data_IF_458203016500
#
_entry.id   IF_458203016500
#
_cell.length_a   1.000
_cell.length_b   1.000
_cell.length_c   1.000
_cell.angle_alpha   90.00
_cell.angle_beta   90.00
_cell.angle_gamma   90.00
#
_symmetry.space_group_name_H-M   'P 1'
#
loop_
_entity.id
_entity.type
_entity.pdbx_description
1 polymer ?
#
# COMPACT_ATOMS: atom_id res chain seq x y z
N UNK A 1 -5.50 4.46 -15.33
CA UNK A 1 -4.34 3.01 -14.61
C UNK A 1 -5.43 1.90 -13.97
N UNK A 2 -4.75 0.73 -14.89
CA UNK A 2 -5.63 -0.57 -14.38
C UNK A 2 -5.56 -0.72 -12.77
N UNK A 3 -6.50 -1.54 -12.07
CA UNK A 3 -6.49 -1.86 -10.67
C UNK A 3 -6.78 -3.23 -11.05
N UNK A 4 -6.96 -3.80 -9.66
CA UNK A 4 -7.90 -5.40 -9.07
C UNK A 4 -8.90 -5.03 -9.03
N UNK A 5 -10.02 -5.17 -9.35
CA UNK A 5 -11.52 -4.60 -8.85
C UNK A 5 -12.15 -6.04 -8.95
N UNK A 6 -11.55 -7.24 -8.30
CA UNK A 6 -12.66 -7.90 -7.97
C UNK A 6 -12.71 -8.24 -6.39
N UNK A 7 -13.35 -9.41 -6.03
CA UNK A 7 -13.44 -9.57 -4.36
C UNK A 7 -11.77 -9.59 -3.76
N UNK A 8 -11.48 -8.20 -2.92
CA UNK A 8 -10.12 -8.03 -2.38
C UNK A 8 -9.91 -9.53 -1.50
N UNK A 9 -10.98 -9.49 -0.68
CA UNK A 9 -10.77 -10.50 0.45
C UNK A 9 -10.38 -12.00 0.00
N UNK A 10 -10.26 -12.26 -1.58
CA UNK A 10 -9.74 -13.56 -1.78
C UNK A 10 -8.72 -13.55 -1.84
N UNK A 11 -7.72 -12.41 -1.88
CA UNK A 11 -6.31 -11.56 -2.13
C UNK A 11 -5.87 -12.46 -0.75
N UNK A 12 -6.49 -12.02 0.71
CA UNK A 12 -5.84 -12.39 2.15
C UNK A 12 -6.00 -13.60 2.36
N UNK A 13 -6.89 -14.28 1.97
CA UNK A 13 -7.40 -15.71 1.82
C UNK A 13 -6.35 -16.56 1.43
N UNK A 14 -5.52 -15.31 0.42
CA UNK A 14 -4.73 -16.83 -0.71
C UNK A 14 -3.15 -16.61 -0.39
N UNK A 15 -2.98 -15.86 0.34
CA UNK A 15 -1.96 -15.45 1.20
C UNK A 15 -1.57 -15.83 2.57
N UNK A 16 -2.98 -16.30 3.12
CA UNK A 16 -3.15 -16.65 4.80
C UNK A 16 -2.86 -15.35 6.02
N UNK A 17 -2.98 -14.11 5.20
CA UNK A 17 -2.49 -13.19 6.14
C UNK A 17 -3.55 -11.94 5.90
N UNK A 18 -3.94 -10.99 6.58
CA UNK A 18 -4.13 -9.68 6.63
C UNK A 18 -3.79 -8.72 5.70
N UNK A 19 -3.77 -8.60 4.47
CA UNK A 19 -3.22 -6.78 3.94
C UNK A 19 -4.38 -5.62 4.30
N UNK A 20 -5.13 -6.37 4.97
CA UNK A 20 -5.94 -4.79 5.16
C UNK A 20 -6.42 -3.58 4.12
N UNK A 21 -6.81 -4.69 3.28
CA UNK A 21 -7.67 -4.14 1.99
C UNK A 21 -8.71 -3.36 1.72
N UNK A 22 -9.52 -3.64 2.86
CA UNK A 22 -10.63 -3.05 3.03
C UNK A 22 -11.41 -2.15 4.29
N UNK A 23 -10.44 -1.71 5.08
CA UNK A 23 -10.07 -0.77 5.78
C UNK A 23 -10.75 -0.94 7.04
N UNK A 24 -11.92 -0.95 7.84
CA UNK A 24 -12.35 -0.89 9.10
C UNK A 24 -13.13 -2.01 8.98
N UNK A 25 -13.19 -2.85 8.17
CA UNK A 25 -14.19 -4.40 8.11
C UNK A 25 -12.76 -5.56 8.46
N UNK A 26 -11.53 -4.96 8.07
CA UNK A 26 -10.38 -5.64 8.49
C UNK A 26 -10.16 -5.90 9.26
N UNK A 27 -10.53 -5.03 10.63
CA UNK A 27 -10.29 -4.99 12.16
C UNK A 27 -10.86 -5.49 13.16
N UNK A 28 -12.94 -6.04 12.19
CA UNK A 28 -13.73 -6.63 12.99
C UNK A 28 -13.61 -7.92 12.68
N UNK A 29 -14.43 -9.17 13.95
CA UNK A 29 -15.04 -10.17 13.17
C UNK A 29 -15.69 -10.74 12.05
N UNK A 30 -15.52 -9.55 11.24
CA UNK A 30 -16.66 -9.66 9.47
C UNK A 30 -15.27 -9.64 8.58
N UNK A 31 -14.33 -9.86 9.16
CA UNK A 31 -12.92 -10.07 8.09
C UNK A 31 -12.90 -11.47 7.51
N UNK A 32 -13.17 -11.76 5.96
CA UNK A 32 -13.31 -12.76 5.67
C UNK A 32 -11.94 -13.79 6.26
N UNK A 33 -10.94 -13.61 6.58
CA UNK A 33 -10.24 -14.41 7.13
C UNK A 33 -10.35 -15.15 8.46
N UNK A 34 -10.95 -14.56 8.99
CA UNK A 34 -11.79 -14.93 10.68
C UNK A 34 -12.22 -15.73 9.87
N UNK A 35 -13.51 -15.12 9.22
CA UNK A 35 -14.62 -16.15 8.88
C UNK A 35 -14.03 -17.62 8.15
N UNK A 36 -13.10 -17.48 7.15
CA UNK A 36 -12.44 -18.77 6.64
C UNK A 36 -11.39 -18.57 6.44
N UNK A 37 -10.42 -18.84 7.12
CA UNK A 37 -9.16 -18.93 6.92
C UNK A 37 -8.18 -19.76 6.06
N UNK A 38 -8.83 -20.13 4.62
CA UNK A 38 -8.33 -21.10 3.81
C UNK A 38 -8.52 -20.53 2.22
N UNK A 39 -7.98 -20.61 1.52
CA UNK A 39 -7.80 -20.26 0.24
C UNK A 39 -8.88 -20.11 -0.71
N UNK A 40 -9.09 -19.11 -1.19
CA UNK A 40 -10.16 -19.48 -2.03
C UNK A 40 -10.28 -20.29 -3.62
N UNK A 41 -11.81 -20.99 -3.83
CA UNK A 41 -11.23 -22.05 -4.50
C UNK A 41 -12.42 -23.22 -4.03
N UNK A 42 -11.92 -24.59 -4.81
CA UNK A 42 -12.48 -25.69 -4.49
C UNK A 42 -11.71 -26.23 -3.63
N UNK A 43 -10.60 -26.44 -3.99
CA UNK A 43 -9.25 -27.19 -3.42
C UNK A 43 -9.23 -26.27 -2.35
N UNK A 44 -9.72 -25.44 -1.79
CA UNK A 44 -8.76 -24.21 -1.00
C UNK A 44 -8.31 -24.71 0.42
N UNK A 45 -9.29 -26.16 0.98
CA UNK A 45 -8.49 -26.78 1.85
C UNK A 45 -7.53 -28.19 1.69
N UNK A 46 -7.41 -28.40 0.40
CA UNK A 46 -6.19 -29.13 0.16
C UNK A 46 -4.93 -28.81 0.90
N UNK A 47 -4.26 -29.84 1.18
CA UNK A 47 -2.89 -29.57 1.86
C UNK A 47 -2.16 -30.02 0.78
N UNK A 48 -1.00 -29.18 0.24
CA UNK A 48 -0.22 -29.28 -0.74
C UNK A 48 1.41 -28.98 -0.09
N UNK A 49 2.39 -29.65 -0.47
CA UNK A 49 3.48 -29.15 -0.29
C UNK A 49 4.04 -27.83 -0.90
N UNK A 50 4.53 -27.16 -0.51
CA UNK A 50 5.11 -25.83 -1.11
C UNK A 50 6.45 -25.88 -1.42
N UNK A 51 6.16 -25.38 -2.85
CA UNK A 51 7.69 -25.79 -3.81
C UNK A 51 8.56 -24.50 -3.32
N UNK A 52 9.83 -24.13 -3.56
CA UNK A 52 10.75 -23.21 -3.10
C UNK A 52 10.07 -22.20 -4.19
N UNK A 53 10.12 -22.54 -5.49
CA UNK A 53 9.35 -21.16 -6.39
C UNK A 53 8.07 -20.49 -5.85
N UNK A 54 7.10 -21.65 -5.45
CA UNK A 54 5.69 -21.66 -5.04
C UNK A 54 6.22 -20.28 -3.67
N UNK A 55 6.86 -20.74 -2.92
CA UNK A 55 7.25 -19.66 -1.83
C UNK A 55 7.60 -17.73 -2.28
N UNK A 56 8.56 -18.01 -2.87
CA UNK A 56 8.91 -16.71 -4.01
C UNK A 56 7.74 -16.37 -4.37
N UNK A 57 7.16 -16.60 -4.76
CA UNK A 57 5.47 -16.13 -5.94
C UNK A 57 4.85 -15.82 -4.50
N UNK A 58 4.83 -16.18 -3.65
CA UNK A 58 3.96 -16.08 -2.81
C UNK A 58 4.14 -14.74 -1.87
N UNK A 59 5.60 -14.84 -1.62
CA UNK A 59 6.17 -13.33 -1.41
C UNK A 59 5.98 -12.43 -2.03
N UNK A 60 5.93 -12.39 -3.10
CA UNK A 60 6.41 -11.39 -4.35
C UNK A 60 4.27 -10.64 -4.08
N UNK A 61 3.53 -11.75 -4.45
CA UNK A 61 2.09 -11.91 -4.74
C UNK A 61 1.62 -11.02 -3.40
N UNK A 62 1.51 -10.94 -2.35
CA UNK A 62 1.51 -10.25 -0.92
C UNK A 62 1.99 -9.27 -0.89
N UNK A 63 3.28 -8.22 -1.56
CA UNK A 63 3.91 -7.36 -1.97
C UNK A 63 2.70 -6.72 -2.73
N UNK A 64 2.88 -7.33 -3.68
CA UNK A 64 2.28 -6.30 -4.61
C UNK A 64 0.32 -6.04 -4.73
N UNK A 65 0.12 -7.54 -3.79
CA UNK A 65 -1.59 -7.15 -3.94
C UNK A 65 -1.87 -6.25 -2.34
N UNK A 66 -0.67 -6.12 -1.46
CA UNK A 66 -0.63 -5.16 -0.48
C UNK A 66 -0.77 -3.68 -0.73
N UNK A 67 -0.06 -3.02 -1.88
CA UNK A 67 0.26 -1.66 -2.23
C UNK A 67 -1.00 -1.86 -3.67
N UNK A 68 -1.67 -2.63 -4.24
CA UNK A 68 -2.23 -3.00 -4.73
C UNK A 68 -2.01 -2.36 -6.73
N UNK A 69 -0.91 -3.28 -6.61
CA UNK A 69 0.13 -2.80 -7.85
C UNK A 69 0.06 -4.23 -9.03
N UNK A 70 -0.16 -3.59 -10.34
CA UNK A 70 -0.38 -4.79 -11.11
C UNK A 70 1.17 -5.22 -11.37
N UNK A 71 0.82 -6.61 -11.82
CA UNK A 71 2.57 -7.12 -12.62
C UNK A 71 3.67 -6.32 -13.26
N UNK A 72 3.06 -6.12 -14.62
CA UNK A 72 3.57 -4.60 -15.32
C UNK A 72 4.12 -3.87 -14.46
N UNK A 73 3.49 -3.29 -13.35
CA UNK A 73 3.78 -1.97 -12.83
C UNK A 73 5.07 -2.42 -11.70
N UNK A 74 5.21 -3.45 -10.84
CA UNK A 74 5.59 -4.56 -10.13
C UNK A 74 7.12 -4.65 -10.48
N UNK A 75 7.27 -4.99 -11.66
CA UNK A 75 8.57 -5.58 -12.28
C UNK A 75 9.26 -3.90 -12.84
N UNK A 76 8.44 -2.89 -13.05
CA UNK A 76 9.05 -1.95 -13.65
C UNK A 76 9.57 -1.32 -11.83
N UNK A 77 9.21 -1.33 -11.32
CA UNK A 77 9.74 -0.33 -9.81
C UNK A 77 10.91 -1.92 -9.32
N UNK A 78 10.71 -3.00 -9.45
CA UNK A 78 12.26 -3.73 -9.39
C UNK A 78 12.98 -3.66 -10.34
N UNK A 79 12.71 -2.92 -11.68
CA UNK A 79 14.10 -2.56 -12.41
C UNK A 79 14.35 -1.98 -12.08
N UNK A 80 13.93 -0.73 -11.30
CA UNK A 80 14.07 0.62 -10.80
C UNK A 80 14.74 0.60 -9.23
N UNK A 81 14.99 -0.48 -8.39
CA UNK A 81 14.81 -1.04 -7.25
C UNK A 81 16.65 -1.43 -7.43
N UNK A 82 16.88 -2.71 -8.71
CA UNK A 82 18.51 -2.35 -9.24
C UNK A 82 19.25 -1.91 -9.21
N UNK A 83 19.01 -0.61 -9.76
CA UNK A 83 19.76 0.66 -10.10
C UNK A 83 19.91 1.26 -8.94
N UNK A 84 19.50 1.26 -8.35
CA UNK A 84 19.80 2.47 -7.00
C UNK A 84 20.93 1.39 -6.20
N UNK A 85 21.43 2.29 -5.45
CA UNK A 85 22.69 1.48 -4.83
C UNK A 85 21.84 1.37 -3.26
N UNK A 86 22.73 -0.06 -2.56
CA UNK A 86 21.91 -0.69 -1.37
C UNK A 86 21.65 -2.07 -2.07
N UNK A 87 20.35 -2.52 -1.00
CA UNK A 87 19.88 -3.65 -0.83
C UNK A 87 18.69 -3.98 -1.82
N UNK A 88 18.64 -4.28 -2.69
CA UNK A 88 17.28 -4.61 -3.64
C UNK A 88 16.29 -4.26 -3.37
N UNK A 89 16.15 -5.50 -2.06
CA UNK A 89 14.68 -5.10 -1.81
C UNK A 89 13.90 -4.09 -0.81
N UNK A 90 15.10 -3.43 -0.07
CA UNK A 90 14.91 -2.47 0.46
C UNK A 90 14.66 -1.44 -0.05
N UNK A 91 15.34 -1.73 -1.15
CA UNK A 91 14.95 -0.41 -2.18
C UNK A 91 13.38 -0.32 -2.96
N UNK A 92 13.45 -1.74 -3.13
CA UNK A 92 11.94 -2.17 -3.73
C UNK A 92 10.62 -1.82 -2.90
N UNK A 93 10.75 -1.64 -1.13
CA UNK A 93 10.02 -1.60 -0.55
C UNK A 93 9.82 -0.35 -0.24
N UNK A 94 10.99 0.52 -0.89
CA UNK A 94 10.64 1.55 -0.47
C UNK A 94 10.81 2.83 -1.28
N UNK A 95 10.65 2.32 -2.66
CA UNK A 95 9.84 2.82 -3.88
C UNK A 95 8.23 2.60 -3.63
N UNK A 96 7.70 1.31 -3.00
CA UNK A 96 6.02 0.89 -3.08
C UNK A 96 5.66 1.95 -1.95
N UNK A 97 6.51 1.97 -0.92
CA UNK A 97 5.91 3.37 0.56
C UNK A 97 5.53 4.31 -0.40
N UNK A 98 7.08 4.94 -1.23
CA UNK A 98 6.85 6.23 -1.97
C UNK A 98 5.69 6.87 -2.74
N UNK A 99 4.96 5.75 -3.37
CA UNK A 99 3.89 6.19 -3.87
C UNK A 99 2.83 7.02 -3.41
N UNK A 100 2.31 7.72 -4.33
CA UNK A 100 1.26 8.96 -3.59
C UNK A 100 0.29 8.34 -2.94
N UNK A 101 -0.30 7.48 -3.64
CA UNK A 101 -1.11 6.59 -3.04
C UNK A 101 -1.51 5.71 -1.87
N UNK A 102 -0.02 5.50 -1.63
CA UNK A 102 0.17 4.51 -0.60
C UNK A 102 0.65 5.91 0.69
N UNK A 103 1.37 7.01 0.40
CA UNK A 103 1.71 8.14 1.32
C UNK A 103 0.10 8.59 1.55
N UNK A 104 -0.97 8.88 0.87
CA UNK A 104 -2.12 9.62 0.94
C UNK A 104 -2.72 8.80 2.45
N UNK A 105 -2.43 7.33 1.93
CA UNK A 105 -3.24 6.42 3.02
C UNK A 105 -2.32 5.81 4.30
N UNK A 106 -1.03 6.61 4.60
CA UNK A 106 -0.09 6.25 5.96
C UNK A 106 -0.63 7.92 6.19
N UNK A 107 -0.56 8.94 5.69
CA UNK A 107 -0.86 10.24 6.22
C UNK A 107 -2.73 10.07 6.96
N UNK A 108 -2.91 9.02 6.63
CA UNK A 108 -4.42 8.80 7.17
C UNK A 108 -5.43 9.74 6.63
N UNK A 109 -5.35 10.15 5.26
CA UNK A 109 -6.89 10.79 4.55
C UNK A 109 -7.69 9.43 4.34
N UNK A 110 -7.04 8.33 4.13
CA UNK A 110 -7.89 7.66 3.63
C UNK A 110 -8.29 6.37 4.36
N UNK A 111 -8.77 5.07 4.90
CA UNK A 111 -8.90 4.08 5.42
C UNK A 111 -8.77 2.93 4.51
N UNK A 112 -8.37 2.77 3.35
CA UNK A 112 -7.43 1.35 2.56
C UNK A 112 -7.15 2.52 1.24
N UNK A 113 -5.63 1.81 0.86
CA UNK A 113 -5.06 1.87 -0.42
C UNK A 113 -6.09 2.27 -1.70
N UNK A 114 -7.02 1.41 -1.19
CA UNK A 114 -7.81 1.24 -2.50
C UNK A 114 -8.78 3.00 -2.53
N UNK A 115 -9.48 3.20 -1.71
CA UNK A 115 -9.64 4.61 -1.17
C UNK A 115 -8.50 6.13 -1.77
N UNK A 116 -7.51 6.00 -1.38
CA UNK A 116 -6.37 6.86 -1.36
C UNK A 116 -6.10 6.69 -2.76
N UNK A 117 -6.12 5.69 -3.14
CA UNK A 117 -6.04 5.47 -4.99
C UNK A 117 -7.35 6.54 -5.51
N UNK A 118 -8.22 6.38 -5.13
CA UNK A 118 -9.48 6.72 -5.62
C UNK A 118 -9.38 8.15 -5.55
N UNK A 119 -9.19 8.56 -4.52
CA UNK A 119 -9.18 10.07 -3.82
C UNK A 119 -8.42 10.66 -4.91
N UNK A 120 -6.98 10.19 -4.84
CA UNK A 120 -5.98 10.83 -6.07
C UNK A 120 -5.98 10.71 -7.06
N UNK A 121 -6.98 9.83 -8.05
CA UNK A 121 -6.79 10.19 -9.40
C UNK A 121 -7.97 10.80 -9.04
N UNK A 122 -9.24 11.27 -8.47
CA UNK A 122 -10.32 12.15 -8.34
C UNK A 122 -9.39 13.76 -8.58
N UNK A 123 -8.40 13.72 -8.08
CA UNK A 123 -7.38 15.07 -8.08
C UNK A 123 -7.95 15.94 -6.62
N UNK A 124 -8.41 15.17 -5.85
CA UNK A 124 -8.27 16.11 -4.24
C UNK A 124 -7.04 16.69 -3.57
N UNK A 125 -5.74 15.79 -4.15
CA UNK A 125 -4.53 16.24 -3.64
C UNK A 125 -3.63 17.33 -4.37
N UNK A 126 -2.77 18.06 -3.65
CA UNK A 126 -1.58 18.69 -4.56
C UNK A 126 -0.52 18.04 -4.06
N UNK A 127 0.54 18.20 -4.79
CA UNK A 127 1.99 18.31 -4.14
C UNK A 127 2.56 18.93 -4.67
N UNK A 128 3.19 20.12 -3.49
CA UNK A 128 4.05 21.22 -3.62
C UNK A 128 3.15 22.24 -4.59
N UNK A 129 1.90 22.33 -4.38
CA UNK A 129 0.76 23.28 -4.43
C UNK A 129 0.23 23.19 -6.38
N UNK A 130 0.95 22.54 -6.77
CA UNK A 130 0.15 21.57 -8.38
C UNK A 130 -0.76 20.41 -7.69
N UNK A 131 -1.40 20.34 -8.73
CA UNK A 131 -2.77 19.53 -8.25
C UNK A 131 -2.17 18.26 -9.48
N UNK A 132 -2.25 16.90 -8.73
CA UNK A 132 -1.70 15.91 -9.20
C UNK A 132 -2.81 14.29 -8.90
N UNK A 133 -2.69 13.37 -10.06
CA UNK A 133 -4.45 12.52 -10.28
C UNK A 133 -3.51 11.71 -10.32
N UNK A 134 -2.22 11.33 -10.24
CA UNK A 134 -1.72 10.22 -10.81
C UNK A 134 -1.07 9.43 -9.72
N UNK A 135 -1.73 8.18 -9.03
CA UNK A 135 -1.64 7.26 -8.08
C UNK A 135 -0.18 6.94 -8.17
N UNK A 136 0.48 6.94 -9.50
CA UNK A 136 1.97 6.11 -9.18
C UNK A 136 2.48 6.85 -9.34
N UNK A 137 2.57 8.17 -8.91
CA UNK A 137 3.66 9.59 -8.67
C UNK A 137 4.38 8.81 -7.61
N UNK A 138 5.57 9.34 -7.28
CA UNK A 138 6.57 8.71 -6.27
C UNK A 138 7.10 10.15 -6.05
N UNK A 139 6.69 10.16 -4.39
CA UNK A 139 7.40 11.31 -3.90
C UNK A 139 8.59 11.39 -3.20
N UNK A 140 9.05 12.60 -2.90
CA UNK A 140 10.78 12.61 -2.91
C UNK A 140 10.74 13.77 -1.01
N UNK A 141 11.80 13.07 -0.57
CA UNK A 141 12.17 13.92 0.46
C UNK A 141 12.12 15.29 0.18
N UNK A 142 10.95 15.97 0.77
CA UNK A 142 11.11 17.60 1.11
C UNK A 142 9.27 18.22 0.37
N UNK A 143 9.12 16.96 -0.11
CA UNK A 143 7.61 17.18 -0.67
C UNK A 143 6.32 17.70 0.46
N UNK A 144 5.31 18.62 -0.07
CA UNK A 144 4.15 18.62 0.88
C UNK A 144 3.13 18.37 0.09
N UNK A 145 2.40 17.43 0.81
CA UNK A 145 0.93 16.68 0.20
C UNK A 145 -0.04 17.95 0.62
N UNK A 146 -0.74 18.13 0.24
CA UNK A 146 -2.07 18.91 0.84
C UNK A 146 -3.38 18.64 0.22
N UNK A 147 -4.58 18.22 0.88
CA UNK A 147 -5.68 18.00 0.12
C UNK A 147 -6.26 19.52 -0.63
N UNK A 148 -6.83 19.93 -1.44
CA UNK A 148 -7.51 20.98 -2.29
C UNK A 148 -8.34 21.74 -1.71
N UNK A 149 -8.15 23.07 -1.28
CA UNK A 149 -9.57 23.49 -0.81
C UNK A 149 -10.79 23.49 -0.83
N UNK A 150 -11.91 23.26 -2.32
CA UNK A 150 -12.66 22.51 -2.39
C UNK A 150 -12.96 21.35 -1.81
N UNK A 151 -11.87 20.40 -1.30
CA UNK A 151 -12.06 18.71 -0.89
C UNK A 151 -11.89 19.06 0.30
N UNK A 152 -11.34 19.79 1.10
CA UNK A 152 -11.46 19.63 2.54
C UNK A 152 -12.82 20.10 3.26
N UNK A 153 -13.70 20.65 2.62
CA UNK A 153 -15.48 20.32 2.91
C UNK A 153 -15.84 19.25 3.28
N UNK A 154 -15.73 18.12 2.44
CA UNK A 154 -16.03 16.92 2.60
C UNK A 154 -16.09 16.28 3.65
N UNK A 155 -17.28 15.61 4.08
CA UNK A 155 -17.53 14.93 5.45
C UNK A 155 -16.80 13.43 5.53
N UNK A 156 -16.88 13.51 4.21
CA UNK A 156 -16.02 11.63 4.05
C UNK A 156 -14.52 11.78 4.11
N UNK A 157 -13.90 12.71 4.02
CA UNK A 157 -12.36 12.97 4.40
C UNK A 157 -12.56 13.57 5.98
N UNK A 158 -12.95 14.34 6.36
CA UNK A 158 -13.16 14.66 7.90
C UNK A 158 -13.17 13.75 8.71
N UNK A 159 -14.12 12.46 8.00
CA UNK A 159 -14.58 11.01 8.97
C UNK A 159 -13.27 10.60 8.89
N UNK A 160 -12.69 10.51 8.09
CA UNK A 160 -11.51 9.27 8.00
C UNK A 160 -10.38 9.90 8.63
N UNK A 161 -10.14 10.90 8.62
CA UNK A 161 -8.96 11.73 9.34
C UNK A 161 -8.98 11.59 11.47
N UNK A 162 -10.85 11.95 11.56
CA UNK A 162 -11.20 11.72 13.00
C UNK A 162 -10.41 10.30 13.33
N UNK A 163 -11.18 9.61 12.42
CA UNK A 163 -11.20 7.45 12.45
C UNK A 163 -9.97 7.25 12.44
N UNK A 164 -8.56 7.41 12.02
CA UNK A 164 -7.48 7.42 12.06
C UNK A 164 -6.49 8.65 12.70
N UNK A 165 -7.16 9.23 13.43
CA UNK A 165 -6.62 9.70 14.83
C UNK A 165 -5.76 9.33 15.81
N UNK A 166 -5.90 7.81 15.96
CA UNK A 166 -5.55 7.00 17.11
C UNK A 166 -4.29 6.32 15.97
N UNK A 167 -4.09 6.47 14.75
CA UNK A 167 -3.00 5.93 13.98
C UNK A 167 -1.49 6.76 13.45
N UNK A 168 -0.42 6.21 14.33
CA UNK A 168 0.56 7.24 14.08
C UNK A 168 1.00 7.33 12.51
N UNK A 169 1.35 8.37 12.27
CA UNK A 169 2.04 8.46 11.16
C UNK A 169 3.38 7.91 11.35
N UNK A 170 3.26 7.19 10.09
CA UNK A 170 5.03 6.77 9.94
C UNK A 170 6.38 7.65 10.22
N UNK A 171 7.81 7.42 10.74
CA UNK A 171 8.58 8.36 11.62
C UNK A 171 9.25 8.94 9.83
N UNK A 172 9.13 8.64 8.90
CA UNK A 172 9.12 9.72 7.70
C UNK A 172 8.15 10.47 6.96
N UNK A 173 7.26 10.61 7.63
CA UNK A 173 5.73 11.15 6.84
C UNK A 173 5.86 12.54 8.77
N UNK A 174 5.57 13.67 7.91
CA UNK A 174 5.31 14.64 9.02
C UNK A 174 3.56 14.95 8.94
N UNK A 175 2.34 14.91 9.59
CA UNK A 175 1.16 15.01 9.12
C UNK A 175 0.66 16.05 10.22
N UNK A 176 0.04 17.25 9.81
CA UNK A 176 -0.90 17.98 10.62
C UNK A 176 -2.20 17.84 10.17
N UNK A 177 -2.58 17.11 10.87
CA UNK A 177 -4.28 16.29 10.56
C UNK A 177 -5.11 18.05 10.61
N UNK A 178 -4.65 18.86 11.31
CA UNK A 178 -5.86 20.23 11.89
C UNK A 178 -5.63 21.15 10.40
N UNK A 179 -5.08 20.82 9.83
CA UNK A 179 -4.71 21.69 8.47
C UNK A 179 -4.49 20.48 6.81
N UNK A 180 -4.80 19.56 6.91
CA UNK A 180 -4.85 18.23 6.09
C UNK A 180 -3.58 18.60 5.13
N UNK A 181 -1.99 18.55 6.32
CA UNK A 181 -1.03 18.76 5.26
C UNK A 181 -0.58 17.64 5.62
N UNK A 182 0.49 16.95 4.67
CA UNK A 182 1.18 16.19 5.04
C UNK A 182 2.56 16.04 4.51
N UNK A 183 3.70 16.26 5.27
CA UNK A 183 5.56 16.52 4.69
C UNK A 183 6.11 15.04 4.60
N UNK A 184 6.59 15.22 3.67
CA UNK A 184 7.84 13.85 3.36
C UNK A 184 9.08 14.51 4.02
N UNK A 185 9.55 13.54 5.10
CA UNK A 185 10.87 13.87 6.10
C UNK A 185 12.04 13.60 5.48
N UNK A 186 11.10 12.05 4.98
CA UNK A 186 12.77 10.83 4.72
C UNK A 186 12.41 10.46 3.39
N UNK A 187 13.47 9.42 3.25
CA UNK A 187 12.90 8.56 2.82
C UNK A 187 12.83 7.34 3.85
N UNK A 188 11.47 6.40 3.45
CA UNK A 188 11.56 5.06 4.55
C UNK A 188 12.50 4.30 4.30
N UNK A 189 12.68 4.02 5.87
CA UNK A 189 13.57 2.95 5.74
C UNK A 189 13.01 1.39 6.19
N UNK A 190 13.51 0.21 6.07
CA UNK A 190 13.09 -0.70 6.23
C UNK A 190 11.88 -1.46 7.63
N UNK A 191 12.91 -0.57 8.62
CA UNK A 191 12.05 -0.33 10.12
C UNK A 191 10.53 0.05 9.83
N UNK A 192 10.94 1.09 9.19
CA UNK A 192 9.29 1.90 9.10
C UNK A 192 8.37 1.08 8.57
N UNK A 193 8.61 0.16 7.93
CA UNK A 193 7.39 -0.55 6.84
C UNK A 193 7.09 -1.81 7.86
N UNK A 194 5.36 -1.58 7.84
CA UNK A 194 4.92 -3.09 8.95
C UNK A 194 4.52 -4.21 8.41
N UNK A 195 4.85 -4.22 7.20
CA UNK A 195 4.51 -5.59 6.27
C UNK A 195 5.81 -6.47 6.29
N UNK A 196 4.88 -7.58 7.26
CA UNK A 196 6.29 -8.83 7.53
C UNK A 196 5.85 -9.60 6.13
N UNK A 197 7.39 -9.31 5.24
CA UNK A 197 7.72 -10.10 4.34
C UNK A 197 9.32 -10.42 4.13
N UNK A 198 9.56 -11.30 3.46
CA UNK A 198 10.90 -11.82 3.12
C UNK A 198 11.27 -10.97 1.57
N UNK A 199 11.71 -9.83 1.83
CA UNK A 199 12.02 -9.14 0.25
C UNK A 199 13.18 -10.32 -0.53
N UNK A 200 14.33 -10.76 0.22
CA UNK A 200 15.55 -11.85 -0.62
C UNK A 200 14.85 -12.30 -1.23
N UNK A 201 13.54 -13.59 -1.16
CA UNK A 201 12.69 -13.91 -2.22
C UNK A 201 12.20 -13.64 -3.16
N UNK A 202 11.93 -12.34 -3.18
CA UNK A 202 11.14 -11.63 -4.66
C UNK A 202 12.70 -11.28 -4.96
N UNK A 203 13.64 -10.72 -4.73
CA UNK A 203 15.24 -10.56 -5.07
C UNK A 203 15.38 -12.13 -6.13
N UNK A 204 15.69 -13.01 -5.53
CA UNK A 204 15.51 -14.00 -5.64
C UNK A 204 14.64 -14.92 -7.34
N UNK A 205 13.62 -14.55 -6.87
CA UNK A 205 12.09 -15.26 -8.22
C UNK A 205 12.68 -13.98 -9.37
N UNK A 206 13.19 -12.40 -9.13
CA UNK A 206 13.18 -12.24 -10.25
C UNK A 206 14.73 -12.14 -11.14
N UNK A 207 15.34 -12.98 -10.30
CA UNK A 207 17.32 -13.06 -11.00
C UNK A 207 17.43 -14.48 -11.29
N UNK A 208 15.83 -15.43 -11.49
CA UNK A 208 16.03 -16.63 -12.44
C UNK A 208 15.69 -16.18 -13.95
#
# INVERSE_FOLDING_TARGET
MARYTEAVCRQCRREGQKLFLKGDRCYTQKCALECRGYAPGQHGQGRSKTSEYGSQLREKQKVRRYYGVLEKQFRSYFAMAEKRQGITGENLLAILETRLDNVVYRLGFAMSRAEARQLVTHGHFTVDGRKVNIPSFLVKPGMVITLKDSSKSLDKIKANVEANASRPAPKWLDCDANNMVGKVVAIPARDDIDLPVEEHLIVELYSK
#
